data_IF_683659047752
#
_entry.id   IF_683659047752
#
_cell.length_a   1.000
_cell.length_b   1.000
_cell.length_c   1.000
_cell.angle_alpha   90.00
_cell.angle_beta   90.00
_cell.angle_gamma   90.00
#
_symmetry.space_group_name_H-M   'P 1'
#
loop_
_entity.id
_entity.type
_entity.pdbx_description
1 polymer ?
#
# COMPACT_ATOMS: atom_id res chain seq x y z
N UNK A 1 1.62 -27.63 -23.13
CA UNK A 1 2.43 -27.50 -21.97
C UNK A 1 2.91 -25.61 -21.80
N UNK A 2 3.59 -24.80 -23.25
CA UNK A 2 3.63 -23.86 -22.91
C UNK A 2 3.41 -23.25 -21.69
N UNK A 3 1.75 -22.77 -22.11
CA UNK A 3 1.19 -21.69 -21.42
C UNK A 3 1.46 -22.19 -20.11
N UNK A 4 1.11 -23.36 -19.07
CA UNK A 4 1.15 -23.54 -17.68
C UNK A 4 2.21 -23.31 -17.08
N UNK A 5 3.71 -23.52 -18.01
CA UNK A 5 4.91 -22.93 -17.69
C UNK A 5 5.08 -21.29 -17.69
N UNK A 6 4.19 -20.83 -18.48
CA UNK A 6 4.16 -19.10 -18.36
C UNK A 6 3.47 -18.72 -16.81
N UNK A 7 2.69 -19.48 -17.23
CA UNK A 7 1.60 -18.82 -15.82
C UNK A 7 2.14 -19.48 -14.51
N UNK A 8 3.14 -20.47 -14.45
CA UNK A 8 4.42 -21.15 -13.38
C UNK A 8 4.73 -19.68 -12.84
N UNK A 9 5.33 -19.49 -13.96
CA UNK A 9 6.49 -18.37 -14.58
C UNK A 9 6.10 -16.99 -13.13
N UNK A 10 4.86 -16.33 -14.49
CA UNK A 10 4.56 -15.00 -14.46
C UNK A 10 4.01 -15.19 -12.50
N UNK A 11 3.16 -16.36 -12.30
CA UNK A 11 3.07 -16.33 -10.50
C UNK A 11 4.22 -15.78 -9.21
N UNK A 12 5.43 -17.14 -9.84
CA UNK A 12 6.24 -17.21 -8.80
C UNK A 12 7.23 -15.69 -9.04
N UNK A 13 7.20 -15.02 -9.86
CA UNK A 13 7.39 -13.59 -10.39
C UNK A 13 6.63 -12.55 -9.40
N UNK A 14 5.58 -12.79 -9.34
CA UNK A 14 4.48 -11.58 -8.61
C UNK A 14 4.48 -12.10 -7.05
N UNK A 15 4.73 -13.49 -6.98
CA UNK A 15 4.78 -14.02 -5.74
C UNK A 15 5.99 -13.44 -4.70
N UNK A 16 7.18 -13.94 -5.78
CA UNK A 16 8.46 -13.70 -4.98
C UNK A 16 8.81 -12.17 -4.94
N UNK A 17 8.68 -11.04 -5.76
CA UNK A 17 8.55 -10.01 -5.44
C UNK A 17 8.07 -9.26 -4.74
N UNK A 18 6.71 -9.76 -4.00
CA UNK A 18 5.96 -9.12 -2.97
C UNK A 18 6.21 -9.66 -2.00
N UNK A 19 6.80 -11.07 -1.40
CA UNK A 19 7.39 -11.84 -0.67
C UNK A 19 8.97 -10.98 -0.28
N UNK A 20 9.70 -10.49 -1.37
CA UNK A 20 11.00 -10.04 -1.35
C UNK A 20 10.61 -8.73 -1.12
N UNK A 21 10.03 -7.53 -1.43
CA UNK A 21 9.70 -6.69 -0.69
C UNK A 21 9.41 -6.61 0.77
N UNK A 22 8.54 -7.48 0.71
CA UNK A 22 8.02 -8.04 2.74
C UNK A 22 9.28 -7.97 3.53
N UNK A 23 10.33 -8.68 2.89
CA UNK A 23 11.32 -9.59 3.48
C UNK A 23 12.38 -8.34 4.03
N UNK A 24 12.80 -7.65 2.75
CA UNK A 24 13.61 -6.74 2.64
C UNK A 24 12.99 -5.10 3.79
N UNK A 25 12.24 -5.00 3.37
CA UNK A 25 11.56 -3.94 4.21
C UNK A 25 11.77 -4.01 5.39
N UNK A 26 11.34 -5.61 6.68
CA UNK A 26 11.55 -6.04 7.54
C UNK A 26 12.78 -5.83 7.96
N UNK A 27 13.70 -6.81 7.34
CA UNK A 27 14.97 -7.14 7.86
C UNK A 27 16.43 -5.97 7.49
N UNK A 28 15.84 -4.66 6.96
CA UNK A 28 16.90 -3.20 6.73
C UNK A 28 16.06 -2.63 7.60
N UNK A 29 14.74 -2.37 7.61
CA UNK A 29 14.13 -1.41 8.59
C UNK A 29 14.37 -1.65 10.04
N UNK A 30 13.38 -2.59 10.11
CA UNK A 30 13.64 -3.11 12.06
C UNK A 30 15.28 -3.24 12.81
N UNK A 31 16.02 -3.83 11.80
CA UNK A 31 17.04 -3.79 12.78
C UNK A 31 17.43 -2.12 12.73
N UNK A 32 17.30 -1.44 11.51
CA UNK A 32 17.82 0.31 12.10
C UNK A 32 16.98 1.24 12.60
N UNK A 33 15.93 0.76 12.66
CA UNK A 33 14.93 1.34 13.86
C UNK A 33 14.92 1.01 15.26
N UNK A 34 15.46 -0.22 15.55
CA UNK A 34 15.27 -0.89 16.68
C UNK A 34 17.18 -0.09 17.22
N UNK A 35 17.78 0.51 16.29
CA UNK A 35 18.96 0.76 16.75
C UNK A 35 19.08 2.43 16.94
N UNK A 36 17.88 3.02 16.35
CA UNK A 36 17.90 4.25 15.96
C UNK A 36 17.34 5.14 17.56
N UNK A 37 16.07 4.34 17.58
CA UNK A 37 14.68 4.53 18.56
C UNK A 37 15.17 3.72 19.69
N UNK A 38 14.42 4.63 20.88
CA UNK A 38 14.51 4.13 22.17
C UNK A 38 13.13 3.17 21.95
N UNK A 39 13.27 1.98 23.09
CA UNK A 39 12.35 1.03 23.51
C UNK A 39 10.53 1.80 23.26
N UNK A 40 10.88 2.66 23.60
CA UNK A 40 9.25 3.50 23.92
C UNK A 40 8.87 4.06 22.35
N UNK A 41 9.83 4.67 21.69
CA UNK A 41 9.49 5.35 20.78
C UNK A 41 9.23 4.63 19.79
N UNK A 42 10.35 3.12 19.35
CA UNK A 42 9.91 2.39 18.43
C UNK A 42 8.10 1.40 19.10
N UNK A 43 8.00 1.58 20.04
CA UNK A 43 6.33 1.18 20.27
C UNK A 43 5.78 1.86 19.93
N UNK A 44 5.43 3.22 19.86
CA UNK A 44 4.55 4.69 19.20
C UNK A 44 4.44 4.11 18.08
N UNK A 45 5.74 4.05 17.31
CA UNK A 45 5.88 3.55 15.56
C UNK A 45 5.41 2.66 14.90
N UNK A 46 5.38 1.48 16.28
CA UNK A 46 4.91 -0.01 15.87
C UNK A 46 3.16 0.20 15.97
N UNK A 47 2.99 0.91 16.71
CA UNK A 47 0.95 1.16 16.79
C UNK A 47 0.75 1.98 15.86
N UNK A 48 1.19 3.09 15.34
CA UNK A 48 1.04 3.72 14.03
C UNK A 48 1.13 2.96 13.12
N UNK A 49 2.10 2.48 12.79
CA UNK A 49 1.84 1.12 11.31
C UNK A 49 0.65 0.13 11.62
N UNK A 50 0.23 -0.45 12.92
CA UNK A 50 -0.32 -1.09 13.47
C UNK A 50 -2.04 -0.51 13.15
N UNK A 51 -2.28 0.57 13.19
CA UNK A 51 -3.48 1.25 12.92
C UNK A 51 -4.00 1.89 11.44
N UNK A 52 -2.16 1.84 10.79
CA UNK A 52 -2.06 2.47 9.12
C UNK A 52 -2.57 0.75 8.52
N UNK A 53 -1.97 -0.36 9.31
CA UNK A 53 -2.45 -1.09 8.32
C UNK A 53 -4.21 -1.53 8.07
N UNK A 54 -4.61 -1.53 9.56
CA UNK A 54 -6.00 -1.70 9.64
C UNK A 54 -6.51 -0.62 9.00
N UNK A 55 -6.49 1.05 8.62
CA UNK A 55 -6.90 1.46 7.78
C UNK A 55 -6.72 1.53 6.27
N UNK A 56 -5.67 0.86 5.84
CA UNK A 56 -5.08 0.51 4.69
C UNK A 56 -6.15 -0.37 4.21
N UNK A 57 -6.89 -1.37 4.78
CA UNK A 57 -8.06 -2.26 4.34
C UNK A 57 -9.30 -1.66 3.67
N UNK A 58 -9.42 -0.59 5.08
CA UNK A 58 -10.59 0.62 4.76
C UNK A 58 -10.78 1.44 3.44
N UNK A 59 -9.58 2.00 3.21
CA UNK A 59 -9.22 2.76 2.68
C UNK A 59 -9.16 2.42 1.09
N UNK A 60 -8.95 0.93 0.87
CA UNK A 60 -8.34 0.12 -0.41
C UNK A 60 -10.28 -0.53 -0.65
N UNK A 61 -11.12 -0.95 0.28
CA UNK A 61 -11.78 -1.37 0.45
C UNK A 61 -11.97 -2.73 -0.27
N UNK A 62 -10.88 -3.48 -0.67
CA UNK A 62 -10.54 -4.59 -1.45
C UNK A 62 -10.98 -4.23 -3.08
N UNK A 63 -11.03 -3.00 -3.61
CA UNK A 63 -11.48 -3.07 -4.65
C UNK A 63 -10.09 -3.45 -5.98
N UNK A 64 -9.25 -3.60 -5.74
CA UNK A 64 -8.13 -4.74 -6.16
C UNK A 64 -9.22 -6.13 -6.75
N UNK A 65 -9.85 -6.54 -5.85
CA UNK A 65 -10.40 -7.71 -6.18
C UNK A 65 -12.06 -7.63 -7.04
N UNK A 66 -12.62 -6.35 -6.70
CA UNK A 66 -13.37 -6.18 -7.79
C UNK A 66 -13.17 -6.30 -9.58
N UNK A 67 -11.75 -5.08 -9.76
CA UNK A 67 -10.81 -4.45 -10.81
C UNK A 67 -10.73 -6.25 -11.41
N UNK A 68 -9.91 -7.33 -10.67
CA UNK A 68 -9.71 -8.62 -11.48
C UNK A 68 -10.93 -8.84 -11.60
N UNK A 69 -11.64 -8.77 -11.21
CA UNK A 69 -13.36 -9.82 -11.19
C UNK A 69 -14.15 -9.50 -13.08
N UNK A 70 -14.05 -7.52 -12.63
CA UNK A 70 -14.55 -7.21 -14.05
C UNK A 70 -13.59 -7.32 -14.74
N UNK A 71 -12.23 -6.80 -14.42
CA UNK A 71 -11.27 -6.50 -15.68
C UNK A 71 -10.70 -7.85 -16.67
N UNK A 72 -11.42 -8.69 -16.40
CA UNK A 72 -10.71 -9.97 -16.92
C UNK A 72 -11.52 -10.55 -17.89
N UNK A 73 -12.48 -9.40 -17.99
CA UNK A 73 -14.04 -10.15 -18.89
C UNK A 73 -13.34 -8.72 -20.19
N UNK A 74 -13.70 -9.48 -21.24
CA UNK A 74 -13.24 -8.90 -22.56
C UNK A 74 -13.85 -7.90 -23.00
N UNK A 75 -12.79 -6.36 -23.24
CA UNK A 75 -12.88 -5.32 -23.60
C UNK A 75 -13.61 -4.31 -22.69
N UNK A 76 -13.35 -4.90 -21.29
CA UNK A 76 -13.71 -4.00 -19.90
C UNK A 76 -12.96 -3.07 -19.37
N UNK A 77 -11.67 -3.86 -19.24
CA UNK A 77 -10.63 -3.48 -18.36
C UNK A 77 -10.02 -2.27 -18.42
N UNK A 78 -9.83 -1.45 -19.37
CA UNK A 78 -9.67 0.14 -19.27
C UNK A 78 -10.91 1.20 -18.80
N UNK A 79 -11.95 0.48 -19.00
CA UNK A 79 -13.64 0.98 -18.02
C UNK A 79 -13.47 0.77 -16.51
N UNK A 80 -13.04 -0.65 -16.21
CA UNK A 80 -13.45 -1.25 -15.12
C UNK A 80 -11.80 -0.52 -14.35
N UNK A 81 -10.50 -0.16 -14.56
CA UNK A 81 -9.08 0.40 -14.58
C UNK A 81 -10.17 1.95 -13.57
N UNK A 82 -10.96 2.92 -14.84
CA UNK A 82 -10.74 3.85 -14.95
C UNK A 82 -11.50 4.44 -13.82
N UNK A 83 -13.12 3.46 -13.84
CA UNK A 83 -14.15 3.96 -12.83
C UNK A 83 -13.86 3.08 -11.13
N UNK A 84 -13.02 2.15 -11.80
CA UNK A 84 -12.69 1.85 -9.94
C UNK A 84 -11.28 3.06 -9.51
N UNK A 85 -10.75 3.53 -10.40
CA UNK A 85 -9.78 4.70 -9.83
C UNK A 85 -10.26 5.41 -9.10
N UNK A 86 -11.37 6.15 -10.19
CA UNK A 86 -12.15 7.28 -9.78
C UNK A 86 -12.64 7.18 -8.30
N UNK A 87 -13.34 5.92 -8.19
CA UNK A 87 -13.94 6.04 -7.10
C UNK A 87 -12.82 5.58 -5.88
N UNK A 88 -11.39 5.15 -6.53
CA UNK A 88 -10.65 5.19 -5.12
C UNK A 88 -10.01 6.46 -5.05
N UNK A 89 -10.14 6.89 -5.74
CA UNK A 89 -9.67 8.62 -5.76
C UNK A 89 -10.62 9.73 -5.37
N UNK A 90 -11.34 9.59 -5.14
CA UNK A 90 -12.96 9.62 -5.18
C UNK A 90 -12.79 9.62 -2.84
N UNK A 91 -12.78 8.41 -2.85
CA UNK A 91 -13.04 8.18 -1.57
C UNK A 91 -12.08 8.45 -0.51
N UNK A 92 -10.90 8.22 -1.16
CA UNK A 92 -9.41 8.60 -0.88
C UNK A 92 -9.29 9.71 0.11
N UNK A 93 -9.60 10.86 -1.05
CA UNK A 93 -9.98 12.22 -0.65
C UNK A 93 -11.31 12.84 0.10
N UNK A 94 -12.22 11.76 0.32
CA UNK A 94 -13.20 11.59 1.49
C UNK A 94 -12.41 11.47 2.12
N UNK A 95 -11.87 10.38 2.35
CA UNK A 95 -11.69 10.09 3.68
C UNK A 95 -10.53 11.23 4.50
N UNK A 96 -9.14 11.48 3.77
CA UNK A 96 -8.34 12.48 3.72
C UNK A 96 -8.87 13.58 4.54
N UNK A 97 -10.21 14.03 3.85
CA UNK A 97 -10.99 15.60 4.54
C UNK A 97 -11.46 15.72 5.92
N UNK A 98 -12.23 14.09 5.94
CA UNK A 98 -12.88 13.54 7.41
C UNK A 98 -11.67 13.70 8.49
N UNK A 99 -10.52 12.89 8.02
CA UNK A 99 -9.68 12.59 8.73
C UNK A 99 -8.76 14.50 9.30
N UNK A 100 -9.00 15.48 8.37
CA UNK A 100 -8.09 16.20 8.51
C UNK A 100 -9.57 17.07 9.41
N UNK A 101 -10.46 17.04 9.13
CA UNK A 101 -11.62 17.49 10.03
C UNK A 101 -11.46 17.45 11.56
N UNK A 102 -11.32 15.87 11.55
CA UNK A 102 -11.16 15.22 13.06
C UNK A 102 -10.03 15.20 13.60
N UNK A 103 -9.00 15.88 13.00
CA UNK A 103 -7.48 15.72 13.26
C UNK A 103 -7.10 16.00 15.22
N UNK A 104 -7.55 17.01 15.45
CA UNK A 104 -7.72 17.72 17.17
C UNK A 104 -8.08 16.48 17.58
N UNK A 105 -9.43 16.26 18.10
CA UNK A 105 -9.77 14.96 18.27
C UNK A 105 -9.87 13.37 18.24
N UNK A 106 -8.60 13.34 16.94
CA UNK A 106 -8.63 11.97 16.63
C UNK A 106 -7.25 11.66 17.21
N UNK A 107 -5.87 12.77 17.91
CA UNK A 107 -4.80 13.17 17.98
C UNK A 107 -4.67 12.38 19.55
N UNK A 108 -5.74 13.48 19.94
CA UNK A 108 -6.53 13.17 21.83
C UNK A 108 -6.32 12.00 22.07
N UNK A 109 -7.49 11.13 21.00
CA UNK A 109 -8.14 10.15 21.20
C UNK A 109 -7.18 8.55 21.15
N UNK A 110 -5.92 9.16 20.22
CA UNK A 110 -4.77 8.29 20.11
C UNK A 110 -3.91 8.23 20.89
N UNK A 111 -3.64 9.11 21.94
CA UNK A 111 -3.03 9.75 23.01
C UNK A 111 -1.71 10.54 22.29
N UNK A 112 -2.09 11.13 21.32
CA UNK A 112 -0.79 11.73 20.91
C UNK A 112 -1.29 13.31 20.77
N UNK A 113 -1.98 14.09 21.70
CA UNK A 113 -2.37 15.27 21.31
C UNK A 113 -1.10 16.92 21.08
N UNK A 114 0.11 16.65 21.45
CA UNK A 114 0.71 17.08 21.42
C UNK A 114 1.72 16.78 19.74
N UNK A 115 1.28 15.73 18.83
CA UNK A 115 1.89 15.03 18.01
C UNK A 115 0.86 15.05 16.60
N UNK A 116 0.03 15.89 15.76
CA UNK A 116 -1.10 15.43 15.20
C UNK A 116 0.13 15.29 13.99
N UNK A 117 1.16 15.66 13.55
CA UNK A 117 1.59 15.75 12.42
C UNK A 117 2.14 13.98 12.53
N UNK A 118 2.20 12.93 13.15
CA UNK A 118 1.77 11.72 13.13
C UNK A 118 0.97 11.35 12.21
N UNK A 119 -0.21 11.34 12.98
CA UNK A 119 -1.08 11.39 12.05
C UNK A 119 -1.51 11.29 10.90
N UNK A 120 -0.84 12.74 10.19
CA UNK A 120 -0.80 13.42 8.70
C UNK A 120 -0.08 12.64 8.04
N UNK A 121 1.22 12.04 8.64
CA UNK A 121 2.09 10.98 7.80
C UNK A 121 1.51 10.01 7.36
N UNK A 122 0.75 9.29 8.57
CA UNK A 122 0.51 7.94 8.35
C UNK A 122 -0.96 7.88 7.18
N UNK A 123 -1.91 8.97 7.33
CA UNK A 123 -3.05 9.04 6.15
C UNK A 123 -1.95 9.78 4.82
N UNK A 124 -1.00 10.12 5.08
CA UNK A 124 -0.50 10.24 3.92
C UNK A 124 0.03 8.85 2.89
N UNK A 125 0.62 8.31 4.07
CA UNK A 125 1.23 6.57 3.82
C UNK A 125 -0.12 6.08 2.89
N UNK A 126 -0.74 6.33 3.98
CA UNK A 126 -1.96 5.54 3.68
C UNK A 126 -3.03 5.56 2.33
N UNK A 127 -3.01 7.01 1.93
CA UNK A 127 -3.74 7.45 0.92
C UNK A 127 -2.56 7.23 -0.29
N UNK A 128 -1.47 7.35 -0.65
CA UNK A 128 -0.56 7.05 -1.63
C UNK A 128 -0.44 5.50 -1.98
N UNK A 129 -0.33 4.40 -0.67
CA UNK A 129 -0.43 3.32 -0.72
C UNK A 129 -2.12 2.58 -1.32
N UNK A 130 -2.88 3.73 -1.01
CA UNK A 130 -4.33 3.12 -1.79
C UNK A 130 -4.93 3.27 -3.36
N UNK A 131 -4.03 4.44 -3.71
CA UNK A 131 -4.03 4.94 -4.93
C UNK A 131 -3.44 4.45 -5.76
N UNK A 132 -1.90 3.69 -5.43
CA UNK A 132 -1.07 2.93 -5.98
C UNK A 132 -1.71 1.32 -6.33
N UNK A 133 -2.63 0.91 -5.29
CA UNK A 133 -3.14 -0.73 -5.28
C UNK A 133 -3.85 -0.61 -6.69
N UNK A 134 -4.57 -0.12 -7.90
CA UNK A 134 -5.25 -0.33 -8.43
C UNK A 134 -3.97 -0.10 -10.05
N UNK A 135 -3.26 0.47 -10.18
CA UNK A 135 -2.34 0.17 -10.91
C UNK A 135 -1.51 -0.55 -10.75
N UNK A 136 -0.94 -1.15 -9.77
CA UNK A 136 -0.43 -2.78 -9.49
C UNK A 136 -1.30 -3.64 -9.75
N UNK A 137 -2.56 -3.53 -9.86
CA UNK A 137 -3.62 -4.80 -9.94
C UNK A 137 -3.62 -4.87 -11.82
N UNK A 138 -3.68 -3.76 -12.28
CA UNK A 138 -3.55 -3.44 -13.67
C UNK A 138 -2.72 -4.56 -14.35
N UNK A 139 -1.27 -3.97 -13.68
CA UNK A 139 -0.30 -4.62 -14.05
C UNK A 139 -0.13 -6.67 -14.05
N UNK A 140 -0.44 -6.89 -13.11
CA UNK A 140 -1.07 -8.13 -13.42
C UNK A 140 -1.46 -8.87 -13.86
N UNK A 141 -2.89 -8.19 -14.15
CA UNK A 141 -3.98 -8.66 -15.39
C UNK A 141 -3.54 -8.34 -16.52
N UNK A 142 -2.83 -7.36 -16.79
CA UNK A 142 -1.61 -7.27 -18.24
C UNK A 142 -0.41 -8.50 -18.25
N UNK A 143 -0.47 -8.95 -17.25
CA UNK A 143 0.80 -9.97 -17.66
C UNK A 143 1.62 -9.29 -18.16
N UNK A 144 2.49 -8.35 -16.85
CA UNK A 144 3.64 -7.55 -17.14
C UNK A 144 4.79 -7.86 -16.10
N UNK A 145 4.61 -9.07 -15.50
CA UNK A 145 5.54 -9.33 -14.17
C UNK A 145 7.04 -8.84 -14.23
N UNK A 146 7.88 -8.47 -14.99
CA UNK A 146 9.07 -8.16 -14.86
C UNK A 146 8.94 -6.21 -14.27
N UNK A 147 8.18 -5.61 -15.14
CA UNK A 147 7.52 -4.25 -15.04
C UNK A 147 7.00 -3.94 -13.33
N UNK A 148 6.00 -5.20 -13.29
CA UNK A 148 5.61 -5.10 -11.96
C UNK A 148 6.93 -5.24 -10.57
N UNK A 149 7.78 -6.10 -11.01
CA UNK A 149 8.79 -6.50 -10.16
C UNK A 149 9.27 -5.32 -10.04
N UNK A 150 10.26 -4.49 -11.02
CA UNK A 150 10.89 -3.27 -11.25
C UNK A 150 10.29 -2.36 -10.49
N UNK A 151 9.24 -1.89 -10.73
CA UNK A 151 8.41 -1.15 -9.37
C UNK A 151 8.39 -1.34 -8.19
N UNK A 152 8.34 -2.72 -7.78
CA UNK A 152 8.57 -3.06 -6.49
C UNK A 152 9.52 -2.96 -5.80
N UNK A 153 11.11 -3.00 -6.56
CA UNK A 153 12.27 -3.09 -6.43
C UNK A 153 12.59 -1.34 -6.05
N UNK A 154 11.84 -0.65 -6.97
CA UNK A 154 12.45 0.57 -6.86
C UNK A 154 11.70 1.31 -5.56
N UNK A 155 10.12 0.96 -5.33
CA UNK A 155 9.92 1.30 -4.53
C UNK A 155 10.59 1.14 -3.30
N UNK A 156 11.38 -0.67 -2.95
CA UNK A 156 12.30 -0.63 -1.57
C UNK A 156 13.23 0.45 -1.74
N UNK A 157 14.20 0.40 -2.95
CA UNK A 157 15.58 1.13 -3.10
C UNK A 157 14.99 2.32 -2.63
N UNK A 158 14.08 3.31 -3.07
CA UNK A 158 13.67 4.37 -2.40
C UNK A 158 13.17 4.72 -1.24
N UNK A 159 12.60 3.60 -0.39
CA UNK A 159 12.61 2.92 0.93
C UNK A 159 13.55 3.33 1.81
N UNK A 160 14.38 2.85 1.79
CA UNK A 160 15.72 2.09 2.16
C UNK A 160 16.43 4.14 1.69
N UNK A 161 16.66 4.05 0.59
CA UNK A 161 17.44 5.73 0.50
C UNK A 161 16.83 7.16 1.57
N UNK A 162 15.61 6.91 1.75
CA UNK A 162 14.69 8.15 2.16
C UNK A 162 14.93 7.50 3.95
N UNK A 163 15.45 6.19 4.34
CA UNK A 163 15.69 6.02 5.82
C UNK A 163 17.57 6.50 6.29
#
# INVERSE_FOLDING_TARGET
MSQIRKLASDTMIYGLSSILSRVLNYLLLTPYLTRVFLEGEYGEISILFTYAGILAVIFTYRMETSFFRFGSRNDDMEKAFSTGSISLLASTLLFCVLVLLSLQPLSAWLNYPDHPEYILLVLGIIAMDALTALPFAKLRLEGRPLLFAGLKTAQILLNVLFI
#
